data_IF_563227906224
#
_entry.id   IF_563227906224
#
_cell.length_a   1.000
_cell.length_b   1.000
_cell.length_c   1.000
_cell.angle_alpha   90.00
_cell.angle_beta   90.00
_cell.angle_gamma   90.00
#
_symmetry.space_group_name_H-M   'P 1'
#
loop_
_entity.id
_entity.type
_entity.pdbx_description
1 polymer ?
#
# COMPACT_ATOMS: atom_id res chain seq x y z
N UNK A 1 -7.94 16.57 10.47
CA UNK A 1 -7.63 16.71 9.12
C UNK A 1 -7.60 14.74 8.66
N UNK A 2 -8.01 14.21 7.54
CA UNK A 2 -7.76 13.14 6.88
C UNK A 2 -6.23 13.32 6.58
N UNK A 3 -5.25 12.26 6.57
CA UNK A 3 -4.29 12.11 5.98
C UNK A 3 -4.38 11.49 4.64
N UNK A 4 -4.07 12.63 3.66
CA UNK A 4 -3.90 11.96 1.93
C UNK A 4 -3.10 10.99 2.21
N UNK A 5 -3.12 9.70 1.80
CA UNK A 5 -2.33 8.93 1.51
C UNK A 5 -1.77 8.52 0.54
N UNK A 6 -2.20 9.23 -1.30
CA UNK A 6 -1.60 9.26 -2.29
C UNK A 6 -0.93 10.87 -2.30
N UNK A 7 -0.43 11.28 -1.66
CA UNK A 7 0.44 12.84 -1.72
C UNK A 7 1.68 13.14 -2.54
N UNK A 8 2.19 11.49 -2.81
CA UNK A 8 3.54 11.66 -3.20
C UNK A 8 2.96 10.53 -4.62
N UNK A 9 2.65 9.83 -4.61
CA UNK A 9 1.83 9.56 -6.29
C UNK A 9 0.88 10.60 -6.86
N UNK A 10 0.59 11.17 -6.46
CA UNK A 10 -0.09 12.31 -7.39
C UNK A 10 0.80 13.16 -7.72
N UNK A 11 2.02 13.69 -6.85
CA UNK A 11 2.82 14.88 -7.83
C UNK A 11 3.30 13.81 -8.98
N UNK A 12 3.89 12.49 -8.74
CA UNK A 12 4.78 11.57 -9.95
C UNK A 12 3.34 11.74 -11.01
N UNK A 13 2.05 11.12 -10.62
CA UNK A 13 1.26 11.08 -11.88
C UNK A 13 1.31 12.94 -12.44
N UNK A 14 1.08 14.08 -11.82
CA UNK A 14 1.06 15.24 -12.50
C UNK A 14 2.83 15.56 -13.65
N UNK A 15 3.69 14.48 -13.16
CA UNK A 15 4.79 14.82 -14.23
C UNK A 15 4.75 13.15 -15.37
N UNK A 16 3.62 12.78 -15.35
CA UNK A 16 3.46 12.17 -16.44
C UNK A 16 3.83 10.56 -16.21
N UNK A 17 3.88 10.38 -15.25
CA UNK A 17 4.40 8.80 -14.76
C UNK A 17 3.04 8.47 -14.72
N UNK A 18 2.78 6.93 -15.44
CA UNK A 18 1.26 6.02 -15.78
C UNK A 18 1.56 4.86 -14.83
N UNK A 19 2.49 4.55 -14.31
CA UNK A 19 2.28 3.13 -13.18
C UNK A 19 3.61 4.13 -12.18
N UNK A 20 3.16 3.86 -10.68
CA UNK A 20 3.38 3.97 -9.63
C UNK A 20 3.07 2.89 -9.13
N UNK A 21 4.55 2.34 -8.55
CA UNK A 21 4.36 1.40 -7.27
C UNK A 21 5.10 1.82 -6.22
N UNK A 22 4.35 1.70 -5.22
CA UNK A 22 4.76 1.79 -3.60
C UNK A 22 5.86 0.11 -3.12
N UNK A 23 6.61 0.48 -2.44
CA UNK A 23 7.41 -0.72 -2.21
C UNK A 23 7.84 -1.19 -0.73
N UNK A 24 7.84 -2.01 0.03
CA UNK A 24 7.94 -2.24 1.24
C UNK A 24 8.45 -3.77 1.13
N UNK A 25 9.49 -3.78 2.08
CA UNK A 25 9.97 -4.99 2.82
C UNK A 25 9.32 -5.55 4.57
N UNK A 26 9.40 -6.66 4.62
CA UNK A 26 9.45 -7.64 6.08
C UNK A 26 10.29 -8.81 6.17
N UNK A 27 11.19 -8.45 7.78
CA UNK A 27 11.69 -9.90 7.67
C UNK A 27 13.14 -9.61 7.70
N UNK A 28 13.67 -7.98 7.74
CA UNK A 28 15.24 -7.52 7.60
C UNK A 28 15.71 -7.71 9.05
N UNK A 29 14.64 -7.82 10.43
CA UNK A 29 14.93 -8.18 11.92
C UNK A 29 15.21 -9.17 12.66
N UNK A 30 14.42 -10.49 11.97
CA UNK A 30 14.80 -11.84 12.72
C UNK A 30 16.45 -12.31 12.28
N UNK A 31 16.79 -12.90 13.28
CA UNK A 31 17.79 -13.95 12.82
C UNK A 31 17.61 -14.93 11.52
N UNK A 32 16.76 -15.48 11.54
CA UNK A 32 16.43 -17.00 10.21
C UNK A 32 15.18 -15.78 10.22
N UNK A 33 14.88 -17.13 8.60
CA UNK A 33 13.75 -16.39 7.71
C UNK A 33 13.74 -15.66 6.93
N UNK A 34 13.05 -15.49 5.86
CA UNK A 34 13.58 -15.10 4.64
C UNK A 34 13.12 -13.76 4.44
N UNK A 35 13.89 -12.27 4.15
CA UNK A 35 13.27 -11.31 3.26
C UNK A 35 12.11 -11.29 2.59
N UNK A 36 11.18 -10.54 2.52
CA UNK A 36 9.93 -10.64 1.40
C UNK A 36 9.81 -9.46 1.13
N UNK A 37 9.91 -8.76 0.07
CA UNK A 37 9.87 -7.69 -0.44
C UNK A 37 8.36 -7.53 -1.70
N UNK A 38 7.44 -6.25 -1.77
CA UNK A 38 6.27 -6.41 -2.17
C UNK A 38 6.27 -5.18 -3.38
N UNK A 39 5.50 -5.08 -4.26
CA UNK A 39 5.23 -4.23 -4.94
C UNK A 39 3.85 -3.80 -5.42
N UNK A 40 2.86 -2.45 -4.89
CA UNK A 40 1.86 -2.29 -5.23
C UNK A 40 1.56 -1.13 -5.98
N UNK A 41 0.38 -1.59 -7.17
CA UNK A 41 0.52 -0.21 -8.67
C UNK A 41 -1.14 0.05 -7.70
N UNK A 42 -1.32 0.85 -8.03
CA UNK A 42 -2.98 1.35 -7.89
C UNK A 42 -3.29 2.03 -9.59
N UNK A 43 -4.13 2.04 -10.23
CA UNK A 43 -4.96 2.62 -10.72
C UNK A 43 -4.82 3.85 -10.63
N UNK A 44 -4.63 4.97 -11.95
CA UNK A 44 -4.45 6.71 -11.80
C UNK A 44 -5.93 7.08 -11.28
N UNK A 45 -7.04 6.06 -11.43
CA UNK A 45 -8.37 6.58 -10.76
C UNK A 45 -8.37 7.17 -9.13
N UNK A 46 -7.68 5.65 -8.80
CA UNK A 46 -7.70 5.36 -7.43
C UNK A 46 -6.38 6.48 -6.47
N UNK A 47 -5.93 6.21 -7.19
CA UNK A 47 -4.63 7.60 -6.85
C UNK A 47 -5.30 8.98 -6.64
N UNK A 48 -5.73 9.25 -7.36
CA UNK A 48 -6.52 10.63 -7.93
C UNK A 48 -7.96 10.84 -6.67
N UNK A 49 -8.86 10.09 -6.72
CA UNK A 49 -10.06 9.51 -5.72
C UNK A 49 -9.97 9.45 -4.53
N UNK A 50 -8.77 8.71 -4.21
CA UNK A 50 -8.49 7.93 -2.92
C UNK A 50 -8.90 6.80 -2.49
N UNK A 51 -8.35 6.40 -1.96
CA UNK A 51 -8.41 4.91 -1.86
C UNK A 51 -9.70 4.11 -1.98
N UNK A 52 -9.30 3.00 -2.78
CA UNK A 52 -11.00 2.28 -3.00
C UNK A 52 -11.39 1.94 -2.00
N UNK A 53 -12.98 1.97 -1.42
CA UNK A 53 -13.56 1.23 0.15
C UNK A 53 -13.15 0.15 0.09
N UNK A 54 -13.11 -0.92 -0.71
CA UNK A 54 -12.70 -2.29 -0.03
C UNK A 54 -11.39 -2.00 0.63
N UNK A 55 -10.20 -1.34 -0.11
CA UNK A 55 -8.91 -1.05 1.12
C UNK A 55 -8.77 -0.22 1.93
N UNK A 56 -10.34 0.81 2.39
CA UNK A 56 -10.50 1.53 3.85
C UNK A 56 -9.45 0.87 4.81
N UNK A 57 -9.35 -0.09 5.21
CA UNK A 57 -8.53 -0.87 6.17
C UNK A 57 -7.45 -1.49 6.11
N UNK A 58 -6.97 -0.57 4.65
CA UNK A 58 -5.34 -1.22 4.67
C UNK A 58 -4.38 -0.23 5.30
N UNK A 59 -3.85 -0.12 6.34
CA UNK A 59 -3.35 0.25 7.56
C UNK A 59 -2.19 -0.05 7.82
N UNK A 60 -1.18 0.19 8.75
CA UNK A 60 0.45 0.00 9.70
C UNK A 60 -0.15 -1.45 10.59
N UNK A 61 0.40 -2.79 9.75
CA UNK A 61 0.39 -3.89 9.81
C UNK A 61 -0.10 -4.25 11.55
N UNK A 62 1.25 -3.15 12.39
CA UNK A 62 0.91 -3.70 13.89
C UNK A 62 -0.83 -3.10 14.32
N UNK A 63 -1.80 -2.99 13.39
CA UNK A 63 -2.77 -2.50 14.42
C UNK A 63 -4.10 -3.72 13.68
N UNK A 64 -3.49 -4.48 12.76
CA UNK A 64 -4.17 -5.49 11.76
C UNK A 64 -4.48 -6.96 12.65
N UNK A 65 -5.26 -7.66 13.10
CA UNK A 65 -5.18 -8.97 13.37
C UNK A 65 -4.56 -9.79 12.36
N UNK A 66 -4.18 -10.95 12.58
CA UNK A 66 -3.90 -12.24 10.94
C UNK A 66 -4.75 -12.58 10.80
N UNK A 67 -6.22 -12.73 10.98
CA UNK A 67 -7.25 -12.73 9.63
C UNK A 67 -7.56 -11.69 9.34
N UNK A 68 -7.45 -10.64 9.84
CA UNK A 68 -7.97 -8.71 8.62
C UNK A 68 -6.44 -9.29 7.75
N UNK A 69 -5.52 -9.45 7.86
CA UNK A 69 -4.58 -9.25 6.75
C UNK A 69 -4.82 -10.48 5.41
N UNK A 70 -5.07 -11.00 6.10
CA UNK A 70 -5.62 -12.48 4.73
C UNK A 70 -6.77 -12.29 4.02
N UNK A 71 -7.24 -11.71 4.93
CA UNK A 71 -8.98 -11.35 4.24
C UNK A 71 -8.81 -10.00 3.26
N UNK A 72 -7.58 -9.26 3.59
CA UNK A 72 -7.29 -7.72 2.80
C UNK A 72 -6.87 -8.32 1.69
N UNK A 73 -5.41 -9.32 1.66
CA UNK A 73 -4.51 -10.15 0.54
C UNK A 73 -5.41 -10.55 -0.38
N UNK A 74 -6.72 -11.12 -0.03
CA UNK A 74 -7.48 -12.35 -1.26
C UNK A 74 -8.62 -10.99 -1.73
N UNK A 75 -8.49 -9.77 -1.36
CA UNK A 75 -9.22 -8.81 -2.40
C UNK A 75 -8.39 -8.49 -3.74
#
# INVERSE_FOLDING_TARGET
>A
MAFDRFTHERERLAKGCERIAGVDEVGRGPLAGPVVAAAAVFLPEHIRAGLPKPLDGVNDSKKLSAKKRESLFEL
#
